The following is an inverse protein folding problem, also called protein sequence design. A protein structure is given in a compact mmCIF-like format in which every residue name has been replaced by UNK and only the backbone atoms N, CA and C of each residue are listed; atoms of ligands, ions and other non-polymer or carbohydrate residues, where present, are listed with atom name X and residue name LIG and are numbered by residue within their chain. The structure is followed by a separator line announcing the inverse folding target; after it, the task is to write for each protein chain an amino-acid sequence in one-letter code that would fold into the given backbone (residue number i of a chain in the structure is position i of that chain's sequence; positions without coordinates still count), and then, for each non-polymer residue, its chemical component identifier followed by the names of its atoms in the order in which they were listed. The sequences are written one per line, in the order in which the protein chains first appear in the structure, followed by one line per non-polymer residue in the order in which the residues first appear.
data_IF_256977842093
#
_entry.id   IF_256977842093
#
_cell.length_a   1.000
_cell.length_b   1.000
_cell.length_c   1.000
_cell.angle_alpha   90.00
_cell.angle_beta   90.00
_cell.angle_gamma   90.00
#
_symmetry.space_group_name_H-M   'P 1'
#
loop_
_entity.id
_entity.type
_entity.pdbx_description
1 polymer ?
#
# COMPACT_ATOMS: atom_id res chain seq x y z
N UNK A 1 -45.72 -13.90 -6.78
CA UNK A 1 -44.77 -15.23 -7.26
C UNK A 1 -43.14 -14.79 -6.79
N UNK A 2 -42.44 -16.00 -6.01
CA UNK A 2 -40.86 -15.31 -5.72
C UNK A 2 -40.68 -15.99 -7.29
N UNK A 3 -39.25 -15.13 -7.20
CA UNK A 3 -38.41 -15.41 -8.70
C UNK A 3 -36.82 -15.52 -7.99
N UNK A 4 -36.00 -16.20 -8.72
CA UNK A 4 -34.96 -16.13 -8.70
C UNK A 4 -34.36 -16.34 -9.64
N UNK A 5 -32.97 -15.58 -9.46
CA UNK A 5 -32.37 -15.19 -10.69
C UNK A 5 -30.44 -15.21 -10.44
N UNK A 6 -29.72 -15.48 -11.68
CA UNK A 6 -28.38 -15.15 -10.98
C UNK A 6 -27.82 -13.81 -11.52
N UNK A 7 -27.30 -13.11 -11.19
CA UNK A 7 -26.32 -12.17 -11.82
C UNK A 7 -25.42 -12.01 -12.60
N UNK A 8 -25.12 -11.50 -13.54
CA UNK A 8 -24.25 -11.34 -14.78
C UNK A 8 -22.97 -11.16 -14.56
N UNK A 9 -22.47 -10.85 -12.61
CA UNK A 9 -21.28 -11.03 -12.48
C UNK A 9 -20.31 -11.74 -11.88
N UNK A 10 -20.93 -13.45 -12.58
CA UNK A 10 -20.09 -14.13 -11.50
C UNK A 10 -18.67 -14.42 -12.38
N UNK A 11 -17.74 -14.91 -11.36
CA UNK A 11 -16.10 -14.99 -11.94
C UNK A 11 -15.58 -16.18 -11.16
N UNK A 12 -14.83 -16.86 -12.02
CA UNK A 12 -13.77 -17.72 -11.27
C UNK A 12 -13.21 -17.28 -10.06
N UNK A 13 -13.08 -17.91 -8.73
CA UNK A 13 -11.90 -17.44 -7.80
C UNK A 13 -10.80 -18.28 -8.49
N UNK A 14 -10.21 -19.07 -9.42
CA UNK A 14 -9.04 -19.15 -10.04
C UNK A 14 -9.31 -19.71 -11.16
N UNK A 15 -8.51 -20.38 -12.41
CA UNK A 15 -8.06 -20.45 -13.29
C UNK A 15 -8.39 -21.89 -13.67
N UNK A 16 -8.55 -22.90 -12.48
CA UNK A 16 -8.88 -24.35 -12.47
C UNK A 16 -10.27 -24.04 -12.62
N UNK A 17 -11.22 -23.22 -12.70
CA UNK A 17 -13.02 -23.01 -12.58
C UNK A 17 -13.44 -24.36 -11.48
N UNK A 18 -13.00 -24.86 -10.46
CA UNK A 18 -12.84 -25.59 -9.11
C UNK A 18 -14.10 -24.74 -8.24
N UNK A 19 -13.64 -23.52 -8.23
CA UNK A 19 -14.85 -22.83 -7.29
C UNK A 19 -15.12 -21.25 -8.10
N UNK A 20 -16.79 -21.08 -8.11
CA UNK A 20 -17.02 -19.91 -8.68
C UNK A 20 -17.70 -18.80 -7.63
N UNK A 21 -17.71 -17.32 -8.06
CA UNK A 21 -18.31 -16.94 -7.06
C UNK A 21 -19.59 -16.26 -7.75
N UNK A 22 -20.57 -15.69 -7.28
CA UNK A 22 -21.78 -15.55 -8.06
C UNK A 22 -22.54 -15.11 -6.57
N UNK A 23 -24.19 -14.33 -7.82
CA UNK A 23 -24.63 -13.69 -6.84
C UNK A 23 -26.04 -13.82 -7.17
N UNK A 24 -26.98 -14.70 -6.29
CA UNK A 24 -28.34 -14.94 -6.62
C UNK A 24 -29.10 -13.53 -5.90
N UNK A 25 -30.17 -13.14 -6.35
CA UNK A 25 -31.32 -12.67 -6.73
C UNK A 25 -32.11 -12.78 -6.42
N UNK A 26 -32.75 -12.81 -5.04
CA UNK A 26 -34.63 -13.26 -4.82
C UNK A 26 -35.56 -12.40 -4.79
N UNK A 27 -36.59 -12.55 -5.13
CA UNK A 27 -37.87 -11.39 -4.99
C UNK A 27 -38.96 -11.83 -4.35
N UNK A 28 -39.56 -11.66 -3.31
CA UNK A 28 -40.23 -12.02 -2.73
C UNK A 28 -41.82 -11.61 -3.33
N UNK A 29 -42.80 -12.19 -2.46
CA UNK A 29 -44.00 -11.85 -3.10
C UNK A 29 -44.82 -10.68 -2.59
N UNK A 30 -44.00 -9.60 -1.76
CA UNK A 30 -44.13 -8.31 -1.92
C UNK A 30 -43.08 -7.33 -2.16
N UNK A 31 -42.44 -7.63 -3.28
CA UNK A 31 -41.64 -6.84 -4.32
C UNK A 31 -39.97 -6.58 -3.46
N UNK A 32 -39.88 -7.42 -2.55
CA UNK A 32 -38.54 -7.26 -1.62
C UNK A 32 -37.43 -7.87 -2.83
N UNK A 33 -36.32 -7.21 -2.65
CA UNK A 33 -35.19 -7.93 -3.67
C UNK A 33 -34.30 -8.42 -2.87
N UNK A 34 -33.58 -9.49 -2.20
CA UNK A 34 -32.86 -10.15 -1.42
C UNK A 34 -31.55 -10.92 -2.07
N UNK A 35 -30.42 -10.19 -2.46
CA UNK A 35 -28.86 -10.73 -3.06
C UNK A 35 -27.85 -11.69 -2.17
N UNK A 36 -28.11 -12.70 -2.01
CA UNK A 36 -26.73 -13.46 -1.41
C UNK A 36 -25.22 -14.11 -2.38
N UNK A 37 -24.43 -13.28 -1.68
CA UNK A 37 -23.18 -13.40 -2.32
C UNK A 37 -22.90 -14.93 -2.03
N UNK A 38 -22.22 -16.06 -2.82
CA UNK A 38 -22.16 -17.19 -2.83
C UNK A 38 -20.77 -18.04 -3.65
N UNK A 39 -20.24 -18.45 -2.95
CA UNK A 39 -18.73 -19.01 -3.20
C UNK A 39 -19.10 -20.96 -3.37
N UNK A 40 -19.70 -21.06 -4.76
CA UNK A 40 -19.87 -22.54 -4.83
C UNK A 40 -18.54 -23.53 -5.60
N UNK A 41 -18.77 -24.56 -4.95
CA UNK A 41 -17.56 -25.02 -5.89
C UNK A 41 -18.14 -26.38 -6.89
N UNK A 42 -17.15 -26.55 -7.93
CA UNK A 42 -17.52 -27.36 -8.66
C UNK A 42 -18.36 -29.00 -7.98
N UNK A 43 -17.97 -29.29 -7.09
CA UNK A 43 -17.80 -30.69 -6.19
C UNK A 43 -18.12 -30.27 -4.97
N UNK A 44 -19.22 -31.01 -4.19
CA UNK A 44 -19.39 -31.18 -2.85
C UNK A 44 -18.40 -31.93 -2.02
N UNK A 45 -18.31 -31.87 -0.73
CA UNK A 45 -17.51 -32.28 0.06
C UNK A 45 -17.25 -34.10 -0.20
N UNK A 46 -18.31 -34.74 -0.85
CA UNK A 46 -18.48 -36.25 -1.20
C UNK A 46 -17.94 -36.72 -2.64
N UNK A 47 -17.52 -35.70 -3.41
CA UNK A 47 -17.28 -35.35 -4.55
C UNK A 47 -18.18 -35.56 -5.53
N UNK A 48 -19.71 -35.52 -5.14
CA UNK A 48 -20.83 -34.55 -6.56
C UNK A 48 -20.84 -33.64 -6.78
N UNK A 49 -21.25 -33.83 -7.87
CA UNK A 49 -21.54 -32.46 -8.94
C UNK A 49 -22.26 -31.33 -8.01
N UNK A 50 -21.85 -29.95 -7.72
CA UNK A 50 -23.20 -29.00 -7.27
C UNK A 50 -23.67 -28.47 -7.92
N UNK A 51 -25.47 -28.80 -7.72
CA UNK A 51 -26.12 -28.69 -8.68
C UNK A 51 -26.36 -26.93 -8.95
N UNK A 52 -26.06 -26.04 -8.15
CA UNK A 52 -26.10 -24.38 -7.74
C UNK A 52 -24.87 -24.53 -8.86
N UNK A 53 -23.68 -25.01 -8.74
CA UNK A 53 -22.70 -24.58 -9.57
C UNK A 53 -23.41 -24.65 -11.06
N UNK A 54 -23.46 -25.88 -11.01
CA UNK A 54 -24.10 -26.27 -12.90
C UNK A 54 -25.24 -25.28 -13.65
N UNK A 55 -26.08 -24.85 -12.33
CA UNK A 55 -27.33 -24.04 -13.11
C UNK A 55 -26.74 -22.99 -13.30
N UNK A 56 -25.46 -21.91 -12.52
CA UNK A 56 -25.25 -20.94 -12.47
C UNK A 56 -24.67 -20.96 -14.21
N UNK A 57 -23.65 -22.11 -14.36
CA UNK A 57 -23.04 -22.05 -16.02
C UNK A 57 -23.98 -22.10 -16.83
N UNK A 58 -25.17 -23.16 -16.86
CA UNK A 58 -25.94 -23.19 -17.38
C UNK A 58 -26.73 -21.91 -17.73
N UNK A 59 -27.06 -20.92 -16.99
CA UNK A 59 -27.47 -19.65 -16.70
C UNK A 59 -27.24 -18.49 -17.77
N UNK A 60 -25.71 -18.65 -16.91
CA UNK A 60 -24.68 -17.65 -17.47
C UNK A 60 -23.52 -17.70 -18.61
N UNK A 61 -23.29 -19.10 -18.34
CA UNK A 61 -22.73 -19.55 -19.90
C UNK A 61 -20.67 -19.56 -19.14
N UNK A 62 -20.45 -20.66 -19.78
CA UNK A 62 -18.68 -20.27 -19.11
C UNK A 62 -17.99 -19.24 -19.84
N UNK A 63 -18.58 -18.76 -20.96
CA UNK A 63 -17.80 -17.90 -21.80
C UNK A 63 -18.06 -15.98 -20.74
N UNK A 64 -19.52 -16.37 -20.33
CA UNK A 64 -19.31 -14.37 -19.68
C UNK A 64 -18.78 -14.99 -18.25
N UNK A 65 -18.70 -15.64 -17.45
CA UNK A 65 -17.71 -16.12 -16.20
C UNK A 65 -16.20 -15.90 -16.49
N UNK A 66 -15.81 -16.53 -17.96
CA UNK A 66 -14.69 -16.50 -18.14
C UNK A 66 -14.05 -14.79 -18.64
N UNK A 67 -15.42 -14.19 -19.01
CA UNK A 67 -14.88 -12.65 -19.50
C UNK A 67 -14.60 -12.08 -18.54
N UNK A 68 -15.52 -11.86 -17.23
CA UNK A 68 -15.68 -11.31 -16.12
C UNK A 68 -14.22 -11.67 -14.87
N UNK A 69 -13.83 -12.79 -15.24
CA UNK A 69 -12.66 -13.49 -14.16
C UNK A 69 -11.52 -12.36 -15.00
N UNK A 70 -11.24 -12.34 -16.40
CA UNK A 70 -10.04 -11.85 -16.98
C UNK A 70 -10.16 -10.46 -16.68
N UNK A 71 -11.76 -9.66 -16.53
CA UNK A 71 -11.76 -8.36 -16.36
C UNK A 71 -11.53 -7.93 -15.56
N UNK A 72 -12.20 -8.82 -14.33
CA UNK A 72 -11.19 -8.52 -12.75
C UNK A 72 -10.33 -8.65 -12.59
N UNK A 73 -9.73 -9.54 -13.31
CA UNK A 73 -7.78 -9.86 -13.23
C UNK A 73 -7.16 -8.53 -13.47
N UNK A 74 -7.75 -7.95 -14.15
CA UNK A 74 -6.70 -7.03 -15.41
C UNK A 74 -7.35 -5.38 -14.46
N UNK A 75 -8.04 -5.45 -13.58
CA UNK A 75 -8.55 -4.10 -12.88
C UNK A 75 -8.19 -4.08 -12.01
N UNK A 76 -8.05 -5.17 -11.19
CA UNK A 76 -7.31 -5.94 -9.82
C UNK A 76 -5.83 -5.35 -9.97
N UNK A 77 -5.17 -5.81 -10.66
CA UNK A 77 -3.29 -6.04 -11.14
C UNK A 77 -3.71 -4.66 -11.30
N UNK A 78 -4.42 -3.41 -12.42
CA UNK A 78 -4.66 -2.02 -12.42
C UNK A 78 -4.14 -1.67 -11.34
N UNK A 79 -5.26 -1.71 -10.04
CA UNK A 79 -5.71 -1.19 -8.96
C UNK A 79 -4.40 -1.47 -7.68
N UNK A 80 -3.75 -2.73 -7.89
CA UNK A 80 -2.48 -2.92 -7.33
C UNK A 80 -1.71 -2.22 -7.35
N UNK A 81 -1.29 -2.00 -9.08
CA UNK A 81 -0.14 -1.09 -9.77
C UNK A 81 -0.07 0.47 -9.17
N UNK A 82 -1.61 1.29 -9.03
CA UNK A 82 -1.69 2.48 -8.85
C UNK A 82 -1.61 2.62 -7.53
N UNK A 83 -2.20 1.34 -6.43
CA UNK A 83 -1.70 2.08 -4.97
C UNK A 83 -0.22 1.58 -5.02
N UNK A 84 0.53 0.75 -5.43
CA UNK A 84 1.88 0.45 -5.07
C UNK A 84 2.70 1.67 -6.15
N UNK A 85 2.22 2.60 -6.66
CA UNK A 85 3.07 3.75 -7.40
C UNK A 85 2.81 4.95 -5.77
N UNK A 86 1.05 4.86 -5.39
CA UNK A 86 0.66 5.74 -4.94
C UNK A 86 1.33 5.63 -3.42
N UNK A 87 1.48 4.90 -2.82
CA UNK A 87 2.22 4.13 -1.69
C UNK A 87 4.07 4.54 -1.64
N UNK A 88 4.62 3.78 -2.23
CA UNK A 88 5.87 4.68 -2.89
C UNK A 88 5.97 6.14 -3.03
N UNK A 89 5.37 6.94 -3.51
CA UNK A 89 5.34 8.61 -3.57
C UNK A 89 5.30 9.01 -2.33
N UNK A 90 4.17 8.17 -1.41
CA UNK A 90 3.55 8.90 0.04
C UNK A 90 5.15 7.82 0.98
N UNK A 91 5.48 7.23 0.49
CA UNK A 91 7.08 7.34 1.59
C UNK A 91 7.96 7.65 1.42
N UNK A 92 8.18 8.21 -0.06
CA UNK A 92 9.59 9.14 -0.36
C UNK A 92 9.22 10.54 -0.02
N UNK A 93 7.74 10.63 0.04
CA UNK A 93 6.96 12.04 1.26
C UNK A 93 7.68 12.10 2.65
N UNK A 94 7.15 10.96 2.74
CA UNK A 94 7.26 11.31 4.72
C UNK A 94 8.87 10.53 4.76
N UNK A 95 9.67 10.42 4.25
CA UNK A 95 11.07 9.51 4.38
C UNK A 95 11.84 11.68 3.97
N UNK A 96 11.61 12.09 2.98
CA UNK A 96 11.85 13.97 2.80
C UNK A 96 11.42 14.57 3.86
N UNK A 97 10.26 14.46 4.23
CA UNK A 97 9.72 15.10 5.13
C UNK A 97 10.60 15.29 6.19
N UNK A 98 10.52 13.69 6.90
CA UNK A 98 11.39 13.30 8.05
C UNK A 98 13.01 13.90 8.38
N UNK A 99 13.50 13.68 7.05
CA UNK A 99 15.11 14.31 6.83
C UNK A 99 14.69 15.83 7.00
N UNK A 100 13.57 16.72 6.68
CA UNK A 100 14.03 18.11 6.95
C UNK A 100 14.05 18.30 8.49
N UNK A 101 12.64 17.31 8.90
CA UNK A 101 12.15 17.78 10.45
C UNK A 101 13.57 17.12 11.18
N UNK A 102 14.55 15.90 10.80
CA UNK A 102 15.96 16.23 11.88
C UNK A 102 17.14 16.84 11.20
N UNK A 103 17.16 17.68 10.10
CA UNK A 103 17.77 19.09 9.81
C UNK A 103 17.27 19.50 10.90
N UNK A 104 15.96 20.02 11.02
CA UNK A 104 15.67 21.37 11.60
C UNK A 104 16.41 21.26 13.13
N UNK A 105 16.08 19.46 13.69
CA UNK A 105 16.34 19.30 15.15
C UNK A 105 18.10 19.71 15.08
N UNK A 106 18.50 19.04 14.08
CA UNK A 106 19.94 19.55 14.17
C UNK A 106 20.35 20.47 14.01
N UNK A 107 19.69 21.55 13.63
CA UNK A 107 20.21 22.82 13.53
C UNK A 107 19.66 23.41 14.46
N UNK A 108 19.08 23.39 15.65
CA UNK A 108 18.62 23.78 16.74
C UNK A 108 19.76 23.41 18.15
N UNK A 109 20.62 22.56 17.82
CA UNK A 109 21.64 22.42 18.66
C UNK A 109 22.45 23.53 19.03
N UNK A 110 23.20 24.03 19.80
CA UNK A 110 23.68 25.30 20.34
C UNK A 110 24.98 25.82 19.50
N UNK A 111 25.58 24.30 19.33
CA UNK A 111 26.89 24.43 19.20
C UNK A 111 26.94 24.65 17.29
N UNK A 112 25.84 23.88 16.91
CA UNK A 112 25.93 23.71 15.11
C UNK A 112 25.25 25.16 15.00
N UNK A 113 24.33 25.55 15.91
CA UNK A 113 23.78 26.72 15.79
C UNK A 113 24.45 28.06 15.57
N UNK A 114 25.59 27.96 16.56
CA UNK A 114 26.70 29.64 16.94
C UNK A 114 27.91 28.44 15.96
N UNK A 115 27.96 27.63 15.14
CA UNK A 115 29.19 27.11 14.69
C UNK A 115 29.38 27.96 13.43
N UNK A 116 30.80 28.98 13.44
CA UNK A 116 31.45 29.78 12.01
C UNK A 116 31.44 28.96 11.06
N UNK A 117 31.67 27.85 11.14
CA UNK A 117 32.06 27.28 9.98
C UNK A 117 30.71 27.06 8.87
N UNK A 118 30.47 27.96 7.77
CA UNK A 118 29.90 28.17 6.69
C UNK A 118 29.90 26.90 5.37
N UNK A 119 31.24 26.00 5.35
CA UNK A 119 31.34 24.96 4.57
C UNK A 119 30.51 23.68 5.00
N UNK A 120 31.36 23.84 6.50
CA UNK A 120 30.55 22.45 6.85
C UNK A 120 28.76 22.63 7.10
N UNK A 121 28.38 23.54 7.82
CA UNK A 121 26.62 24.15 7.60
C UNK A 121 25.91 24.04 6.51
N UNK A 122 27.05 24.08 5.60
CA UNK A 122 26.24 24.22 4.09
C UNK A 122 26.26 22.48 3.94
N UNK A 123 27.26 22.20 3.96
CA UNK A 123 27.01 20.48 3.91
C UNK A 123 25.83 19.60 4.87
N UNK A 124 25.58 19.82 5.46
CA UNK A 124 24.67 19.60 6.74
C UNK A 124 23.51 19.99 6.21
N UNK A 125 22.97 21.39 5.81
CA UNK A 125 21.98 21.94 4.78
C UNK A 125 21.57 20.86 3.68
N UNK A 126 22.43 20.60 3.42
CA UNK A 126 22.30 19.45 2.06
C UNK A 126 22.19 18.48 2.11
N UNK A 127 22.43 17.59 3.18
CA UNK A 127 22.69 16.36 3.33
C UNK A 127 21.00 15.57 2.69
N UNK A 128 21.58 14.39 2.48
CA UNK A 128 20.56 13.58 1.22
C UNK A 128 20.08 12.47 2.63
N UNK A 129 20.49 11.99 3.44
CA UNK A 129 20.59 11.10 4.43
C UNK A 129 20.92 11.78 5.97
N UNK A 130 19.70 11.02 6.75
CA UNK A 130 20.40 10.76 8.36
C UNK A 130 21.59 10.93 8.75
N UNK A 131 22.34 9.79 8.34
CA UNK A 131 23.86 9.47 7.86
C UNK A 131 24.40 10.55 7.72
N UNK A 132 24.33 11.19 6.25
CA UNK A 132 24.84 12.35 6.11
C UNK A 132 24.88 13.55 7.44
N UNK A 133 23.74 13.99 8.01
CA UNK A 133 23.62 14.92 8.90
C UNK A 133 24.13 14.74 10.20
N UNK A 134 24.16 13.08 10.46
CA UNK A 134 25.33 12.77 11.47
C UNK A 134 26.25 13.17 11.70
N UNK A 135 26.85 12.46 10.62
CA UNK A 135 28.43 12.78 10.11
C UNK A 135 28.49 14.19 10.38
N UNK A 136 27.77 15.13 9.38
CA UNK A 136 27.97 16.86 9.71
C UNK A 136 28.16 17.39 11.18
N UNK A 137 26.87 17.08 11.59
CA UNK A 137 27.08 17.39 13.24
C UNK A 137 27.55 17.32 13.82
N UNK A 138 28.36 15.71 13.97
CA UNK A 138 29.88 15.61 14.39
C UNK A 138 30.78 16.29 13.89
N UNK A 139 31.26 16.32 13.13
CA UNK A 139 32.40 17.26 12.72
C UNK A 139 32.27 18.53 13.57
N UNK A 140 30.80 19.20 13.35
CA UNK A 140 30.76 20.36 13.81
C UNK A 140 31.33 20.56 14.99
N UNK A 141 30.65 19.78 16.04
CA UNK A 141 30.71 19.30 17.02
C UNK A 141 31.82 19.33 17.58
N UNK A 142 32.87 18.27 16.88
CA UNK A 142 34.58 18.01 17.29
C UNK A 142 35.62 19.76 16.82
N UNK A 143 34.49 20.05 15.75
CA UNK A 143 35.50 21.29 15.61
C UNK A 143 35.26 22.72 16.72
N UNK A 144 34.14 22.50 17.33
CA UNK A 144 33.75 23.17 18.52
C UNK A 144 34.55 23.04 19.90
N UNK A 145 34.61 21.69 19.48
CA UNK A 145 35.10 21.04 21.64
C UNK A 145 36.95 21.60 21.09
N UNK A 146 37.81 21.29 19.88
CA UNK A 146 39.04 21.64 19.47
C UNK A 146 39.11 23.31 19.61
N UNK A 147 38.16 24.34 19.47
CA UNK A 147 38.58 25.27 19.54
C UNK A 147 38.35 25.73 21.01
N UNK A 148 37.29 25.20 21.57
CA UNK A 148 37.44 25.30 23.13
C UNK A 148 38.24 24.63 24.02
N UNK A 149 38.98 24.18 23.71
CA UNK A 149 40.35 23.43 24.29
C UNK A 149 41.48 24.33 23.62
N UNK A 150 41.74 24.91 22.61
CA UNK A 150 42.77 25.86 22.72
C UNK A 150 42.17 27.08 22.85
N UNK A 151 41.06 27.41 23.10
CA UNK A 151 40.48 28.71 23.77
C UNK A 151 41.33 28.82 25.35
N UNK A 152 41.17 27.61 25.71
CA UNK A 152 41.82 27.23 27.90
C UNK A 152 43.13 27.27 27.68
N UNK A 153 43.74 26.47 26.80
CA UNK A 153 45.50 26.56 26.79
C UNK A 153 46.22 27.77 26.27
N UNK A 154 45.51 28.65 26.16
CA UNK A 154 45.91 29.86 25.51
C UNK A 154 45.63 30.96 26.96
N UNK A 155 45.24 30.40 28.08
CA UNK A 155 44.73 31.52 29.41
C UNK A 155 45.95 31.35 30.27
N UNK A 156 46.71 30.23 30.20
CA UNK A 156 47.63 30.10 31.00
C UNK A 156 49.25 30.55 31.22
#
# INVERSE_FOLDING_TARGET
MSSRKWLDNAFWEKDDKEQLNCILELEDDAGRQTRQVMKLNRLDKEGNPNPDYDEVIEVLGDELVTQNTEDRKTRKTAEKEERKLRDQEHAKARKMEELFNYKMEAFEVEEIKNCKNRKLKGKLRRAKSKIEVDLYAMMVLQEHLANEEKENDGKD
#
